data_IF_585734447779
#
_entry.id   IF_585734447779
#
_cell.length_a   1.000
_cell.length_b   1.000
_cell.length_c   1.000
_cell.angle_alpha   90.00
_cell.angle_beta   90.00
_cell.angle_gamma   90.00
#
_symmetry.space_group_name_H-M   'P 1'
#
loop_
_entity.id
_entity.type
_entity.pdbx_description
1 polymer ?
#
# COMPACT_ATOMS: atom_id res chain seq x y z
N UNK A 1 4.39 2.69 -2.81
CA UNK A 1 4.67 2.22 -4.37
C UNK A 1 6.08 1.54 -4.78
N UNK A 2 6.89 2.91 -4.74
CA UNK A 2 8.20 2.80 -4.85
C UNK A 2 9.32 2.14 -4.34
N UNK A 3 9.22 2.04 -2.87
CA UNK A 3 9.50 1.34 -1.63
C UNK A 3 9.19 -0.54 -1.80
N UNK A 4 8.02 -0.67 -1.96
CA UNK A 4 7.76 -2.01 -2.54
C UNK A 4 9.00 -2.42 -3.52
N UNK A 5 8.81 -1.62 -4.72
CA UNK A 5 9.33 -2.13 -6.16
C UNK A 5 10.64 -2.21 -6.08
N UNK A 6 11.54 -1.30 -4.92
CA UNK A 6 12.96 -1.75 -4.63
C UNK A 6 12.99 -2.65 -3.69
N UNK A 7 12.12 -3.24 -2.59
CA UNK A 7 12.02 -3.52 -1.51
C UNK A 7 12.06 -5.59 -2.38
N UNK A 8 11.16 -5.68 -3.28
CA UNK A 8 11.29 -6.98 -4.08
C UNK A 8 13.05 -7.20 -4.95
N UNK A 9 13.13 -6.23 -5.25
CA UNK A 9 14.59 -6.27 -6.26
C UNK A 9 15.53 -6.45 -5.20
N UNK A 10 15.61 -5.98 -4.09
CA UNK A 10 16.54 -6.70 -3.11
C UNK A 10 16.60 -7.90 -2.52
N UNK A 11 14.96 -8.18 -2.25
CA UNK A 11 14.54 -9.39 -2.06
C UNK A 11 14.82 -11.05 -2.93
N UNK A 12 15.22 -10.66 -3.72
CA UNK A 12 15.13 -11.58 -5.10
C UNK A 12 16.55 -12.43 -4.51
N UNK A 13 16.46 -13.56 -4.67
CA UNK A 13 17.22 -14.78 -4.07
C UNK A 13 17.14 -15.40 -2.82
N UNK A 14 16.34 -14.28 -1.96
CA UNK A 14 15.34 -14.62 -0.76
C UNK A 14 13.88 -15.02 -0.72
N UNK A 15 13.59 -16.03 0.25
CA UNK A 15 12.64 -16.82 0.38
C UNK A 15 11.32 -16.33 0.45
N UNK A 16 11.38 -14.70 0.61
CA UNK A 16 10.59 -13.38 1.10
C UNK A 16 10.14 -12.80 0.22
N UNK A 17 8.46 -12.73 -0.07
CA UNK A 17 7.78 -11.98 -0.79
C UNK A 17 7.78 -10.41 -0.78
N UNK A 18 7.30 -9.88 -1.16
CA UNK A 18 6.76 -8.42 -0.93
C UNK A 18 5.49 -7.53 -1.61
N UNK A 19 4.37 -6.97 -1.14
CA UNK A 19 3.39 -6.61 -1.75
C UNK A 19 3.15 -5.08 -1.24
N UNK A 20 2.83 -4.35 -2.33
CA UNK A 20 2.35 -2.79 -1.97
C UNK A 20 0.32 -3.55 -2.60
N UNK A 21 -0.41 -2.69 -1.42
CA UNK A 21 -1.41 -2.64 -1.62
C UNK A 21 -2.56 -1.19 -1.53
N UNK A 22 -3.78 -1.13 -1.56
CA UNK A 22 -4.50 -0.14 -1.68
C UNK A 22 -6.08 -1.26 -0.82
N UNK A 23 -6.78 -0.64 -0.05
CA UNK A 23 -7.79 -1.18 0.72
C UNK A 23 -9.05 -0.73 0.21
N UNK A 24 -8.87 0.24 -0.35
CA UNK A 24 -10.18 1.20 -0.77
C UNK A 24 -10.07 2.50 0.10
N UNK A 25 -11.59 3.24 -0.16
CA UNK A 25 -11.73 4.22 0.85
C UNK A 25 -12.24 3.40 1.90
N UNK A 26 -11.52 4.15 3.19
CA UNK A 26 -11.98 2.99 4.34
C UNK A 26 -12.53 3.88 5.28
N UNK A 27 -13.67 3.80 5.95
CA UNK A 27 -14.20 4.19 7.35
C UNK A 27 -13.34 3.92 7.98
N UNK A 28 -12.04 4.54 8.61
CA UNK A 28 -11.23 4.12 10.13
C UNK A 28 -11.01 5.51 10.53
N UNK A 29 -10.26 5.34 11.77
CA UNK A 29 -9.56 6.33 12.27
C UNK A 29 -8.52 7.30 11.78
N UNK A 30 -8.56 7.36 10.43
CA UNK A 30 -7.69 8.36 9.23
C UNK A 30 -7.57 9.15 9.97
N UNK A 31 -8.96 10.08 10.01
CA UNK A 31 -9.56 11.45 10.18
C UNK A 31 -9.64 11.74 11.35
N UNK A 32 -9.70 10.88 12.87
CA UNK A 32 -10.11 11.04 13.92
C UNK A 32 -9.31 12.35 14.88
N UNK A 33 -8.51 13.29 14.24
CA UNK A 33 -8.13 14.45 14.54
C UNK A 33 -8.44 15.55 13.44
N UNK A 34 -9.70 15.24 12.83
CA UNK A 34 -9.81 16.75 11.57
C UNK A 34 -11.69 17.69 12.42
N UNK A 35 -11.15 18.43 12.49
CA UNK A 35 -12.35 19.33 13.35
C UNK A 35 -13.76 19.07 13.16
N UNK A 36 -14.31 19.05 14.07
CA UNK A 36 -15.64 18.49 14.09
C UNK A 36 -16.61 18.84 13.70
N UNK A 37 -16.74 20.04 12.98
CA UNK A 37 -17.37 20.64 11.59
C UNK A 37 -17.18 19.66 10.65
N UNK A 38 -15.79 19.60 10.24
CA UNK A 38 -15.33 19.12 8.45
C UNK A 38 -15.79 17.01 8.84
N UNK A 39 -15.56 16.87 10.19
CA UNK A 39 -16.35 15.48 10.33
C UNK A 39 -17.96 14.88 9.84
N UNK A 40 -18.17 16.15 10.36
CA UNK A 40 -19.93 16.56 10.79
C UNK A 40 -20.24 16.53 9.22
N UNK A 41 -19.40 17.29 7.97
CA UNK A 41 -19.62 17.26 6.74
C UNK A 41 -19.11 16.73 6.03
N UNK A 42 -18.43 15.59 6.16
CA UNK A 42 -17.92 14.92 5.91
C UNK A 42 -18.59 13.25 5.47
N UNK A 43 -19.34 13.31 6.90
CA UNK A 43 -20.45 12.02 7.24
C UNK A 43 -21.23 11.27 6.23
N UNK A 44 -21.98 12.43 5.46
CA UNK A 44 -22.34 11.67 4.63
C UNK A 44 -21.84 11.14 3.54
N UNK A 45 -20.89 11.61 3.42
CA UNK A 45 -20.04 11.00 2.20
C UNK A 45 -18.94 9.81 2.47
N UNK A 46 -18.54 9.71 3.75
CA UNK A 46 -17.98 8.54 4.22
C UNK A 46 -18.96 7.00 4.93
N UNK A 47 -20.44 7.60 5.12
CA UNK A 47 -21.15 6.32 5.11
C UNK A 47 -21.77 5.67 4.15
N UNK A 48 -21.43 6.31 2.64
CA UNK A 48 -22.02 6.57 1.30
C UNK A 48 -21.27 5.81 0.55
N UNK A 49 -19.73 6.14 0.45
CA UNK A 49 -18.76 5.83 -0.24
C UNK A 49 -17.47 5.07 0.49
N UNK A 50 -17.22 5.30 1.66
CA UNK A 50 -16.01 4.07 2.20
C UNK A 50 -17.19 3.12 2.34
N UNK A 51 -16.13 1.99 2.06
CA UNK A 51 -15.80 0.26 3.39
C UNK A 51 -15.66 0.79 4.57
N UNK A 52 -16.32 -0.11 5.41
CA UNK A 52 -16.06 -0.69 6.90
C UNK A 52 -14.40 -1.02 7.10
N UNK A 53 -13.72 -1.58 8.31
CA UNK A 53 -12.73 -2.08 8.06
C UNK A 53 -12.95 -3.76 8.06
N UNK A 54 -13.67 -4.03 7.56
CA UNK A 54 -13.93 -5.65 7.28
C UNK A 54 -13.63 -6.28 6.22
N UNK A 55 -14.35 -4.79 5.57
CA UNK A 55 -14.10 -4.88 4.32
C UNK A 55 -12.32 -4.71 3.72
N UNK A 56 -12.22 -3.63 4.40
CA UNK A 56 -10.87 -3.26 4.15
C UNK A 56 -10.01 -3.63 4.41
N UNK A 57 -9.61 -4.66 5.13
CA UNK A 57 -8.89 -5.31 5.41
C UNK A 57 -8.59 -6.52 4.47
N UNK A 58 -9.46 -6.81 3.12
CA UNK A 58 -9.33 -8.04 2.73
C UNK A 58 -8.46 -7.88 1.72
N UNK A 59 -7.68 -7.06 0.90
CA UNK A 59 -6.69 -7.09 0.32
C UNK A 59 -5.61 -7.41 0.97
N UNK A 60 -5.03 -6.99 2.50
CA UNK A 60 -4.35 -6.90 3.35
C UNK A 60 -3.87 -8.36 3.83
N UNK A 61 -5.35 -8.65 3.97
CA UNK A 61 -5.27 -10.79 4.12
C UNK A 61 -4.96 -11.49 3.00
N UNK A 62 -5.32 -10.84 1.66
CA UNK A 62 -5.02 -11.58 0.56
C UNK A 62 -3.66 -11.59 0.07
N UNK A 63 -2.97 -11.09 0.38
CA UNK A 63 -1.55 -10.60 0.00
C UNK A 63 -0.70 -11.34 1.52
N UNK A 64 -1.38 -11.43 2.72
CA UNK A 64 -0.56 -12.24 3.91
C UNK A 64 -0.64 -13.70 3.84
N UNK A 65 -2.38 -14.13 2.93
CA UNK A 65 -2.24 -15.57 3.52
C UNK A 65 -2.81 -16.17 1.77
N UNK A 66 -2.56 -15.74 0.84
CA UNK A 66 -3.05 -16.21 -0.68
C UNK A 66 -1.87 -17.23 -1.13
N UNK A 67 -1.89 -18.08 -0.78
CA UNK A 67 -0.77 -18.95 -1.50
C UNK A 67 -1.11 -18.70 -2.90
N UNK A 68 0.25 -18.89 -3.77
CA UNK A 68 0.25 -18.94 -5.22
C UNK A 68 0.28 -17.42 -5.98
N UNK A 69 0.17 -16.71 -4.71
CA UNK A 69 0.79 -15.27 -5.44
C UNK A 69 2.22 -14.61 -5.42
N UNK A 70 3.15 -15.92 -4.78
CA UNK A 70 4.60 -15.56 -4.53
C UNK A 70 4.97 -14.78 -5.91
N UNK A 71 5.04 -15.37 -7.14
CA UNK A 71 5.48 -14.96 -8.33
C UNK A 71 5.18 -13.36 -8.83
N UNK A 72 4.29 -12.59 -7.66
CA UNK A 72 3.46 -11.36 -8.05
C UNK A 72 4.85 -10.55 -6.92
N UNK A 73 5.18 -10.56 -6.11
CA UNK A 73 6.22 -10.23 -5.49
C UNK A 73 7.24 -8.94 -5.98
N UNK A 74 6.60 -8.03 -5.61
CA UNK A 74 6.85 -6.31 -5.70
C UNK A 74 5.73 -5.67 -6.03
N UNK A 75 4.46 -6.60 -6.76
CA UNK A 75 3.20 -5.53 -7.75
C UNK A 75 2.72 -5.55 -6.60
N UNK A 76 1.86 -4.30 -7.00
CA UNK A 76 0.53 -3.35 -6.42
C UNK A 76 -0.68 -4.29 -6.26
N UNK A 77 -1.65 -4.35 -5.27
CA UNK A 77 -2.70 -4.96 -5.24
C UNK A 77 -3.90 -3.80 -4.59
N UNK A 78 -5.37 -4.28 -5.52
CA UNK A 78 -6.54 -3.65 -4.84
C UNK A 78 -7.68 -4.41 -5.29
N UNK A 79 -8.38 -4.51 -4.21
CA UNK A 79 -9.72 -5.68 -4.13
C UNK A 79 -9.23 -6.92 -4.89
N UNK A 80 -8.35 -7.52 -3.67
CA UNK A 80 -7.56 -8.91 -3.81
C UNK A 80 -7.13 -9.00 -5.26
N UNK A 81 -6.58 -8.09 -6.29
CA UNK A 81 -6.38 -8.26 -7.23
C UNK A 81 -5.43 -7.55 -8.04
N UNK A 82 -3.86 -7.48 -8.65
CA UNK A 82 -3.18 -7.04 -9.38
C UNK A 82 -3.94 -5.83 -9.89
N UNK A 83 -3.34 -4.78 -9.64
CA UNK A 83 -3.28 -3.30 -10.73
C UNK A 83 -1.96 -3.01 -11.42
N UNK A 84 -2.32 -2.34 -12.63
CA UNK A 84 -1.29 -1.91 -13.53
C UNK A 84 -0.60 -0.64 -12.51
N UNK A 85 0.51 -0.34 -13.19
CA UNK A 85 0.73 0.71 -12.10
C UNK A 85 1.13 2.18 -13.48
N UNK A 86 0.82 3.24 -12.77
CA UNK A 86 1.53 4.18 -13.81
C UNK A 86 3.00 3.94 -14.10
N UNK A 87 3.58 4.61 -15.27
CA UNK A 87 5.22 4.26 -15.43
C UNK A 87 5.88 5.05 -14.21
N UNK A 88 5.91 6.12 -13.53
CA UNK A 88 6.27 6.95 -12.84
C UNK A 88 6.80 6.11 -11.49
N UNK A 89 5.51 5.28 -10.77
CA UNK A 89 5.48 4.21 -9.94
C UNK A 89 6.46 2.86 -10.02
N UNK A 90 6.78 2.52 -11.58
CA UNK A 90 7.54 1.47 -11.93
C UNK A 90 8.96 2.09 -12.57
N UNK A 91 9.52 3.16 -11.97
CA UNK A 91 10.93 3.95 -12.29
C UNK A 91 11.89 3.42 -11.28
N UNK A 92 12.90 2.49 -11.62
CA UNK A 92 14.02 1.98 -10.63
C UNK A 92 14.66 2.94 -10.52
N UNK A 93 15.15 3.58 -11.19
CA UNK A 93 16.03 4.66 -10.87
C UNK A 93 15.46 6.26 -9.61
N UNK A 94 14.45 6.46 -9.62
CA UNK A 94 13.61 7.10 -8.61
C UNK A 94 13.42 5.78 -7.28
N UNK A 95 13.36 4.48 -7.56
CA UNK A 95 12.85 3.73 -6.65
C UNK A 95 13.98 3.66 -5.84
N UNK A 96 15.26 3.50 -6.05
CA UNK A 96 16.90 3.47 -5.90
C UNK A 96 17.22 4.63 -5.46
N UNK A 97 16.22 5.48 -5.56
CA UNK A 97 17.41 6.83 -4.87
C UNK A 97 16.49 7.18 -3.62
N UNK A 98 15.29 6.96 -4.05
CA UNK A 98 14.15 6.83 -2.56
C UNK A 98 14.86 6.37 -1.46
N UNK A 99 14.72 4.64 -1.99
CA UNK A 99 15.76 3.90 -1.00
C UNK A 99 17.01 4.55 -0.31
N UNK A 100 17.75 5.21 -1.00
CA UNK A 100 19.26 5.36 -0.78
C UNK A 100 18.95 6.74 0.36
N UNK A 101 17.97 7.66 0.22
CA UNK A 101 17.46 8.91 1.01
C UNK A 101 16.63 8.26 2.12
N UNK A 102 16.04 7.37 1.99
CA UNK A 102 15.24 6.70 3.62
C UNK A 102 16.28 5.97 3.96
N UNK A 103 17.49 5.09 3.96
CA UNK A 103 18.33 4.90 4.44
C UNK A 103 19.17 5.71 5.39
N UNK A 104 19.52 6.76 4.85
CA UNK A 104 20.14 8.10 5.50
C UNK A 104 19.60 8.54 6.17
N UNK A 105 18.17 9.13 6.40
CA UNK A 105 17.25 10.04 7.01
C UNK A 105 16.63 9.20 8.11
N UNK A 106 16.87 7.60 8.45
CA UNK A 106 16.75 6.81 8.97
C UNK A 106 18.51 6.53 9.78
N UNK A 107 19.21 7.02 9.54
CA UNK A 107 20.52 6.66 10.13
C UNK A 107 20.93 5.12 9.76
N UNK A 108 20.36 4.38 8.86
CA UNK A 108 21.05 2.97 8.46
C UNK A 108 22.42 3.19 7.93
N UNK A 109 22.65 4.03 7.26
CA UNK A 109 23.92 3.99 6.72
C UNK A 109 24.43 5.97 6.61
#
# INVERSE_FOLDING_TARGET
VLFNHELAKRLQGTRVTCYALHPGAISSELGRNTSSLLHVLLKPVTVLFFKNTVQGCQTTLHCALQEGIEPLSGRYFSNCTVRELFAKAKDDAAAKKLWEISERLCGLV
#
